data_IF_340899980538
#
_entry.id   IF_340899980538
#
_cell.length_a   1.000
_cell.length_b   1.000
_cell.length_c   1.000
_cell.angle_alpha   90.00
_cell.angle_beta   90.00
_cell.angle_gamma   90.00
#
_symmetry.space_group_name_H-M   'P 1'
#
loop_
_entity.id
_entity.type
_entity.pdbx_description
1 polymer ?
#
# COMPACT_ATOMS: atom_id res chain seq x y z
N UNK A 1 -7.15 -4.73 0.00
CA UNK A 1 -8.13 -5.26 1.44
C UNK A 1 -8.73 -4.26 2.55
N UNK A 2 -7.25 -3.36 3.66
CA UNK A 2 -7.85 -2.58 4.30
C UNK A 2 -8.99 -1.40 3.52
N UNK A 3 -8.57 -0.97 2.46
CA UNK A 3 -9.35 0.40 1.57
C UNK A 3 -10.38 0.15 1.32
N UNK A 4 -10.79 -1.03 0.97
CA UNK A 4 -12.25 -1.77 0.88
C UNK A 4 -12.94 -1.97 1.92
N UNK A 5 -12.12 -2.41 3.17
CA UNK A 5 -13.17 -2.36 4.58
C UNK A 5 -13.38 -1.07 5.29
N UNK A 6 -12.27 -0.07 5.19
CA UNK A 6 -12.59 1.37 4.76
C UNK A 6 -13.42 2.02 4.54
N UNK A 7 -14.04 1.71 2.87
CA UNK A 7 -15.02 2.09 2.17
C UNK A 7 -16.60 0.96 2.81
N UNK A 8 -16.27 -0.12 3.01
CA UNK A 8 -17.34 -0.78 3.48
C UNK A 8 -18.31 -0.41 4.95
N UNK A 9 -17.08 -0.37 5.67
CA UNK A 9 -17.99 -0.66 6.96
C UNK A 9 -18.33 1.34 7.73
N UNK A 10 -19.70 0.94 7.81
CA UNK A 10 -19.82 2.28 8.24
C UNK A 10 -19.88 2.76 9.97
N UNK A 11 -19.57 1.60 10.61
CA UNK A 11 -19.14 2.02 11.73
C UNK A 11 -17.77 3.02 11.85
N UNK A 12 -17.93 3.90 12.45
CA UNK A 12 -16.64 4.85 12.67
C UNK A 12 -15.47 4.64 13.65
N UNK A 13 -15.90 3.70 14.19
CA UNK A 13 -14.71 3.30 14.77
C UNK A 13 -14.03 2.19 14.22
N UNK A 14 -14.40 1.15 13.74
CA UNK A 14 -13.80 -0.02 12.76
C UNK A 14 -12.93 1.15 11.16
N UNK A 15 -14.07 1.41 11.14
CA UNK A 15 -14.05 2.38 9.72
C UNK A 15 -11.88 2.93 9.81
N UNK A 16 -12.27 3.99 10.96
CA UNK A 16 -11.22 4.58 11.54
C UNK A 16 -9.98 3.66 11.76
N UNK A 17 -10.24 2.62 12.07
CA UNK A 17 -9.06 1.67 12.33
C UNK A 17 -8.16 0.87 10.61
N UNK A 18 -9.54 -0.03 9.60
CA UNK A 18 -8.80 -0.10 8.59
C UNK A 18 -8.16 1.58 7.38
N UNK A 19 -9.00 2.39 8.10
CA UNK A 19 -8.05 3.67 6.85
C UNK A 19 -6.88 3.75 7.60
N UNK A 20 -6.71 3.63 8.98
CA UNK A 20 -5.22 3.72 9.58
C UNK A 20 -4.53 2.17 9.13
N UNK A 21 -4.90 1.07 8.58
CA UNK A 21 -3.93 0.13 8.30
C UNK A 21 -3.93 0.53 6.79
N UNK A 22 -4.63 0.89 6.13
CA UNK A 22 -4.27 1.30 4.70
C UNK A 22 -3.44 2.34 4.60
N UNK A 23 -3.49 3.28 4.98
CA UNK A 23 -2.67 4.16 5.33
C UNK A 23 -1.02 3.81 5.63
N UNK A 24 -1.13 3.07 6.33
CA UNK A 24 -0.19 2.73 6.75
C UNK A 24 0.72 1.41 5.77
N UNK A 25 -0.22 0.86 5.68
CA UNK A 25 0.54 -0.02 3.89
C UNK A 25 0.34 0.46 2.56
N UNK A 26 0.11 1.62 2.32
CA UNK A 26 0.26 2.56 1.52
C UNK A 26 1.78 3.48 1.40
N UNK A 27 2.20 4.09 2.90
CA UNK A 27 3.10 4.54 3.35
C UNK A 27 4.61 3.24 3.59
N UNK A 28 4.43 1.96 3.71
CA UNK A 28 5.07 0.66 3.80
C UNK A 28 5.76 0.87 2.50
N UNK A 29 4.56 0.70 1.42
CA UNK A 29 4.77 -0.23 0.12
C UNK A 29 5.71 0.98 -0.51
N UNK A 30 5.14 2.46 -0.25
CA UNK A 30 5.85 3.78 -1.05
C UNK A 30 7.02 3.93 -0.28
N UNK A 31 7.36 3.62 0.40
CA UNK A 31 9.02 3.57 0.96
C UNK A 31 9.73 2.57 1.22
N UNK A 32 9.25 1.41 0.70
CA UNK A 32 10.37 -0.19 0.43
C UNK A 32 10.14 -0.96 -0.66
N UNK A 33 8.68 -0.72 -1.17
CA UNK A 33 8.50 -1.48 -2.33
C UNK A 33 8.39 -0.47 -3.65
N UNK A 34 8.75 0.75 -3.46
CA UNK A 34 8.33 1.53 -4.71
C UNK A 34 9.98 2.05 -5.06
N UNK A 35 10.40 1.33 -6.32
CA UNK A 35 11.89 1.87 -6.53
C UNK A 35 11.49 3.55 -7.77
N UNK A 36 12.81 3.77 -7.76
CA UNK A 36 12.95 5.06 -8.25
C UNK A 36 12.31 5.20 -9.47
N UNK A 37 11.94 3.98 -10.48
CA UNK A 37 11.15 4.13 -11.58
C UNK A 37 9.59 3.98 -11.46
N UNK A 38 9.02 3.80 -10.30
CA UNK A 38 7.72 4.04 -9.37
C UNK A 38 7.08 2.94 -10.04
N UNK A 39 8.14 1.23 -9.99
CA UNK A 39 7.83 0.62 -10.17
C UNK A 39 7.80 -0.71 -8.33
N UNK A 40 5.95 -1.32 -8.40
CA UNK A 40 5.61 -1.57 -7.16
C UNK A 40 7.19 -3.16 -7.03
N UNK A 41 7.57 -3.26 -6.40
CA UNK A 41 8.65 -4.84 -6.43
C UNK A 41 7.81 -5.53 -5.63
N UNK A 42 8.16 -6.85 -5.91
CA UNK A 42 7.48 -8.26 -5.31
C UNK A 42 7.54 -8.29 -4.51
N UNK A 43 8.53 -8.14 -3.64
CA UNK A 43 8.96 -8.66 -2.57
C UNK A 43 10.30 -8.05 -1.65
N UNK A 44 10.34 -7.88 -0.20
CA UNK A 44 11.43 -7.48 0.45
C UNK A 44 12.09 -8.81 1.56
N UNK A 45 13.41 -8.92 1.09
CA UNK A 45 14.46 -9.76 2.06
C UNK A 45 14.45 -9.41 3.44
N UNK A 46 13.95 -9.83 4.10
CA UNK A 46 14.12 -9.68 6.41
C UNK A 46 15.60 -10.71 6.78
N UNK A 47 16.02 -11.35 5.34
CA UNK A 47 17.21 -11.72 5.78
C UNK A 47 18.18 -10.97 6.40
N UNK A 48 19.88 -11.44 7.31
CA UNK A 48 20.34 -9.90 7.96
C UNK A 48 20.90 -9.66 7.49
N UNK A 49 21.26 -10.75 6.44
CA UNK A 49 22.43 -9.87 5.65
C UNK A 49 22.13 -9.15 4.19
N UNK A 50 20.73 -9.29 3.65
CA UNK A 50 20.16 -8.39 2.79
C UNK A 50 19.72 -7.33 2.89
N UNK A 51 20.13 -6.50 4.47
CA UNK A 51 19.69 -5.71 4.83
C UNK A 51 18.03 -4.53 4.23
N UNK A 52 17.13 -5.54 4.03
CA UNK A 52 16.16 -5.35 3.75
C UNK A 52 15.77 -5.31 1.96
N UNK A 53 16.86 -5.61 1.37
CA UNK A 53 16.94 -5.50 -0.11
C UNK A 53 15.32 -5.67 -0.68
N UNK A 54 14.87 -4.84 -1.64
CA UNK A 54 13.87 -5.28 -2.59
C UNK A 54 14.20 -5.96 -3.70
N UNK A 55 13.09 -7.19 -4.18
CA UNK A 55 13.27 -7.87 -5.57
C UNK A 55 13.12 -6.49 -6.48
N UNK A 56 13.51 -7.04 -7.72
CA UNK A 56 13.33 -5.73 -9.15
C UNK A 56 12.89 -6.45 -9.78
N UNK A 57 12.13 -7.60 -10.16
CA UNK A 57 11.03 -8.39 -10.60
C UNK A 57 9.64 -7.57 -10.31
N UNK A 58 9.04 -6.93 -11.46
CA UNK A 58 7.96 -6.21 -11.14
C UNK A 58 6.90 -7.22 -12.14
N UNK A 59 5.99 -7.44 -11.21
CA UNK A 59 4.79 -8.52 -12.04
C UNK A 59 3.72 -6.98 -12.28
N UNK A 60 2.77 -7.35 -12.98
CA UNK A 60 1.68 -5.90 -13.09
C UNK A 60 0.44 -6.81 -12.11
N UNK A 61 0.68 -7.56 -11.32
CA UNK A 61 -0.38 -8.08 -10.67
C UNK A 61 0.03 -7.26 -9.12
N UNK A 62 1.03 -7.05 -8.33
CA UNK A 62 1.52 -5.92 -7.24
C UNK A 62 1.37 -4.46 -7.97
N UNK A 63 1.31 -4.39 -9.00
CA UNK A 63 1.28 -2.94 -9.47
C UNK A 63 -0.38 -2.37 -9.43
N UNK A 64 -0.80 -3.69 -9.88
CA UNK A 64 -2.72 -3.77 -10.35
C UNK A 64 -3.10 -3.10 -8.65
N UNK A 65 -2.79 -4.02 -7.69
CA UNK A 65 -3.38 -4.02 -6.15
C UNK A 65 -2.90 -3.12 -5.84
N UNK A 66 -2.03 -2.87 -5.57
CA UNK A 66 -1.31 -1.24 -5.51
C UNK A 66 -2.26 -0.36 -5.56
N UNK A 67 -2.43 0.11 -7.03
CA UNK A 67 -3.39 0.76 -7.75
C UNK A 67 -4.71 0.97 -7.21
N UNK A 68 -5.62 -0.55 -7.25
CA UNK A 68 -6.36 -0.38 -6.23
C UNK A 68 -6.91 0.36 -5.57
N UNK A 69 -5.98 -0.45 -4.41
CA UNK A 69 -6.08 0.18 -2.90
C UNK A 69 -5.52 1.43 -2.61
N UNK A 70 -4.84 2.62 -3.65
CA UNK A 70 -4.53 4.00 -3.35
C UNK A 70 -5.71 4.75 -4.11
N UNK A 71 -6.62 3.92 -5.23
CA UNK A 71 -7.32 4.78 -5.61
C UNK A 71 -8.76 4.81 -4.84
N UNK A 72 -9.37 3.54 -4.05
CA UNK A 72 -9.90 3.43 -3.09
C UNK A 72 -10.10 4.26 -1.74
N UNK A 73 -8.48 4.20 -1.29
CA UNK A 73 -7.91 5.09 0.06
C UNK A 73 -8.82 6.56 -0.79
N UNK A 74 -7.99 6.88 -1.67
CA UNK A 74 -8.31 8.12 -2.39
C UNK A 74 -10.00 8.88 -2.55
N UNK A 75 -10.65 7.63 -2.57
CA UNK A 75 -12.18 8.20 -3.34
C UNK A 75 -12.46 8.23 -1.77
N UNK A 76 -11.78 7.89 -0.49
CA UNK A 76 -12.14 7.87 1.05
C UNK A 76 -12.00 8.86 2.04
N UNK A 77 -10.65 9.20 1.38
CA UNK A 77 -10.27 10.30 1.65
C UNK A 77 -10.15 11.86 1.49
N UNK A 78 -10.24 11.89 0.13
CA UNK A 78 -9.75 12.81 -1.15
C UNK A 78 -8.49 13.53 -1.54
N UNK A 79 -8.00 12.63 0.12
CA UNK A 79 -6.04 12.92 -0.26
C UNK A 79 -5.07 12.22 -0.70
N UNK A 80 -4.70 12.97 -1.80
CA UNK A 80 -3.56 11.98 -2.55
C UNK A 80 -2.53 11.28 -1.60
N UNK A 81 -2.35 10.37 -1.93
CA UNK A 81 -1.90 9.53 -0.59
C UNK A 81 -0.16 9.10 -1.34
N UNK A 82 0.31 10.64 -2.22
CA UNK A 82 1.20 11.04 -3.08
C UNK A 82 1.19 12.56 -2.03
N UNK A 83 1.76 12.73 -0.64
CA UNK A 83 2.71 13.73 -0.12
C UNK A 83 3.21 12.46 0.95
#
# INVERSE_FOLDING_TARGET
LSALLAEATSDPTERNMYLQAATDSANFTKAHLLNSLNQVQDEISVRANDSCASNSLAKSFDAGLAIEGLSILYSITGETATQ
#
